data_IF_679076011164
#
_entry.id   IF_679076011164
#
_cell.length_a   1.000
_cell.length_b   1.000
_cell.length_c   1.000
_cell.angle_alpha   90.00
_cell.angle_beta   90.00
_cell.angle_gamma   90.00
#
_symmetry.space_group_name_H-M   'P 1'
#
loop_
_entity.id
_entity.type
_entity.pdbx_description
1 polymer ?
#
# COMPACT_ATOMS: atom_id res chain seq x y z
N UNK A 1 -4.66 7.84 18.14
CA UNK A 1 -5.14 6.82 18.54
C UNK A 1 -5.57 5.68 17.20
N UNK A 2 -5.19 4.29 17.89
CA UNK A 2 -4.80 3.57 16.82
C UNK A 2 -5.98 3.13 15.94
N UNK A 3 -6.58 2.59 14.98
CA UNK A 3 -7.90 2.21 14.32
C UNK A 3 -8.74 1.22 15.31
N UNK A 4 -7.91 0.08 15.82
CA UNK A 4 -8.57 -0.45 16.76
C UNK A 4 -8.74 -0.14 18.34
N UNK A 5 -8.54 1.26 18.27
CA UNK A 5 -9.15 1.99 19.83
C UNK A 5 -10.53 3.13 19.16
N UNK A 6 -10.79 3.15 17.95
CA UNK A 6 -11.67 3.54 17.61
C UNK A 6 -12.84 2.42 17.58
N UNK A 7 -14.18 2.82 18.18
CA UNK A 7 -15.58 2.18 18.01
C UNK A 7 -15.36 0.62 18.45
N UNK A 8 -14.27 0.19 19.37
CA UNK A 8 -13.79 -0.83 19.89
C UNK A 8 -13.66 -1.97 18.82
N UNK A 9 -12.56 -1.43 17.92
CA UNK A 9 -12.23 -2.46 17.03
C UNK A 9 -13.04 -2.45 15.40
N UNK A 10 -14.30 -2.13 15.27
CA UNK A 10 -15.12 -2.54 14.85
C UNK A 10 -14.90 -2.30 13.34
N UNK A 11 -14.20 -0.58 12.91
CA UNK A 11 -13.56 -0.59 11.45
C UNK A 11 -12.24 -1.39 11.39
N UNK A 12 -11.47 -2.20 12.53
CA UNK A 12 -10.31 -3.15 11.74
C UNK A 12 -11.30 -4.27 11.23
N UNK A 13 -12.64 -4.54 12.16
CA UNK A 13 -13.39 -5.94 11.39
C UNK A 13 -13.94 -5.64 10.06
N UNK A 14 -14.24 -4.65 9.34
CA UNK A 14 -14.94 -3.93 8.43
C UNK A 14 -13.65 -3.98 7.26
N UNK A 15 -12.74 -3.50 7.44
CA UNK A 15 -10.95 -3.66 6.77
C UNK A 15 -11.11 -5.22 6.53
N UNK A 16 -11.04 -5.99 7.47
CA UNK A 16 -10.99 -7.34 7.85
C UNK A 16 -12.07 -8.32 6.70
N UNK A 17 -13.04 -7.90 7.06
CA UNK A 17 -14.07 -8.56 5.74
C UNK A 17 -14.04 -8.05 4.47
N UNK A 18 -13.70 -6.73 4.31
CA UNK A 18 -13.44 -6.38 2.92
C UNK A 18 -12.28 -7.04 2.11
N UNK A 19 -11.21 -7.43 3.02
CA UNK A 19 -9.96 -8.21 2.49
C UNK A 19 -10.51 -9.49 2.21
N UNK A 20 -11.23 -10.15 2.83
CA UNK A 20 -11.63 -11.64 2.93
C UNK A 20 -12.68 -11.74 1.36
N UNK A 21 -13.70 -10.99 1.78
CA UNK A 21 -14.66 -10.71 0.70
C UNK A 21 -14.90 -9.67 -0.48
N UNK A 22 -14.17 -8.92 -0.61
CA UNK A 22 -14.25 -7.67 -1.62
C UNK A 22 -13.67 -8.25 -2.55
N UNK A 23 -12.91 -9.29 -3.29
CA UNK A 23 -12.45 -9.36 -4.03
C UNK A 23 -13.66 -10.01 -5.19
N UNK A 24 -14.62 -10.88 -4.43
CA UNK A 24 -15.77 -10.98 -5.75
C UNK A 24 -16.49 -10.08 -5.96
N UNK A 25 -16.68 -9.13 -5.40
CA UNK A 25 -17.37 -8.00 -5.74
C UNK A 25 -16.37 -6.95 -6.29
N UNK A 26 -15.22 -7.34 -6.84
CA UNK A 26 -14.30 -6.10 -7.32
C UNK A 26 -13.60 -5.19 -6.70
N UNK A 27 -13.67 -5.36 -5.79
CA UNK A 27 -13.44 -4.37 -4.40
C UNK A 27 -11.55 -4.86 -3.67
N UNK A 28 -10.81 -4.56 -4.11
CA UNK A 28 -8.89 -4.72 -4.06
C UNK A 28 -8.84 -3.44 -2.87
N UNK A 29 -7.74 -3.59 -1.99
CA UNK A 29 -7.25 -3.00 -1.24
C UNK A 29 -5.73 -2.58 -1.41
N UNK A 30 -5.39 -1.47 -1.07
CA UNK A 30 -3.59 -1.34 -1.21
C UNK A 30 -3.55 -0.82 0.70
N UNK A 31 -2.60 -1.38 1.11
CA UNK A 31 -2.11 -1.26 2.27
C UNK A 31 -1.11 -0.46 2.47
N UNK A 32 -0.74 0.31 3.37
CA UNK A 32 0.22 1.35 3.52
C UNK A 32 0.47 1.28 4.82
N UNK A 33 1.76 1.18 5.44
CA UNK A 33 2.38 0.78 7.11
C UNK A 33 3.91 0.64 7.19
N UNK A 34 3.79 0.72 8.90
CA UNK A 34 5.46 0.03 8.84
C UNK A 34 5.41 -1.25 9.60
N UNK A 35 5.86 -1.84 10.56
CA UNK A 35 5.67 -3.30 11.13
C UNK A 35 4.76 -3.65 11.49
N UNK A 36 3.63 -2.85 12.27
CA UNK A 36 2.41 -2.73 12.62
C UNK A 36 1.44 -3.50 11.66
N UNK A 37 1.87 -3.09 10.38
CA UNK A 37 0.80 -3.26 9.69
C UNK A 37 1.84 -5.07 8.77
N UNK A 38 2.45 -5.48 9.33
CA UNK A 38 3.07 -6.91 9.08
C UNK A 38 2.75 -7.87 10.48
N UNK A 39 2.17 -7.36 10.96
CA UNK A 39 1.81 -8.34 12.47
C UNK A 39 0.58 -8.82 12.50
N UNK A 40 -0.18 -9.80 12.49
CA UNK A 40 -1.65 -10.22 12.62
C UNK A 40 -1.87 -10.44 11.63
N UNK A 41 -3.67 -10.07 11.90
CA UNK A 41 -4.84 -10.63 10.54
C UNK A 41 -4.70 -9.76 9.28
N UNK A 42 -3.90 -8.65 9.53
CA UNK A 42 -4.13 -7.87 8.26
C UNK A 42 -2.95 -8.54 7.27
N UNK A 43 -2.17 -8.50 7.96
CA UNK A 43 -0.73 -9.88 7.65
C UNK A 43 -1.06 -10.62 6.84
N UNK A 44 -1.89 -11.36 7.31
CA UNK A 44 -2.32 -13.18 7.09
C UNK A 44 -3.35 -12.95 5.93
N UNK A 45 -4.37 -12.14 5.80
CA UNK A 45 -5.05 -11.58 4.30
C UNK A 45 -4.42 -10.63 3.57
N UNK A 46 -3.25 -10.48 3.66
CA UNK A 46 -2.63 -10.07 2.71
C UNK A 46 -1.70 -10.79 1.66
N UNK A 47 -1.62 -11.16 0.60
CA UNK A 47 -1.33 -12.30 -0.26
C UNK A 47 0.11 -11.57 -1.13
N UNK A 48 0.05 -10.09 -1.41
CA UNK A 48 1.16 -9.41 -1.79
C UNK A 48 1.63 -9.04 -1.12
N UNK A 49 2.64 -8.37 -0.60
CA UNK A 49 3.58 -7.82 0.46
C UNK A 49 4.86 -7.34 -0.68
N UNK A 50 5.34 -5.78 -0.46
CA UNK A 50 6.71 -5.38 -0.63
C UNK A 50 6.94 -4.66 0.60
N UNK A 51 8.28 -4.93 0.90
CA UNK A 51 8.84 -4.50 2.01
C UNK A 51 10.01 -3.73 1.48
N UNK A 52 9.66 -2.15 1.73
CA UNK A 52 10.67 -0.34 1.53
C UNK A 52 11.73 -0.92 2.64
N UNK A 53 12.46 0.34 2.55
CA UNK A 53 13.47 0.34 4.28
C UNK A 53 12.42 0.26 5.43
N UNK A 54 12.63 -0.70 5.97
CA UNK A 54 11.92 -1.10 7.08
C UNK A 54 13.33 -0.38 8.06
N UNK A 55 12.32 0.12 9.78
CA UNK A 55 13.58 0.58 10.68
C UNK A 55 14.35 -0.08 11.35
N UNK A 56 14.19 -1.35 11.67
CA UNK A 56 14.74 -2.37 11.77
C UNK A 56 15.10 -3.67 10.88
N UNK A 57 16.23 -3.86 10.64
CA UNK A 57 16.80 -4.94 9.81
C UNK A 57 16.22 -6.44 9.95
N UNK A 58 16.15 -6.61 11.39
CA UNK A 58 15.67 -7.74 11.82
C UNK A 58 13.62 -8.10 11.15
N UNK A 59 13.29 -6.83 11.10
CA UNK A 59 11.82 -7.17 10.90
C UNK A 59 11.20 -7.90 9.38
N UNK A 60 12.36 -7.94 7.99
CA UNK A 60 12.34 -8.83 6.84
C UNK A 60 11.39 -10.10 6.97
N UNK A 61 12.24 -10.19 7.98
CA UNK A 61 12.25 -12.04 8.77
C UNK A 61 10.60 -12.22 8.59
N UNK A 62 10.00 -10.81 8.94
CA UNK A 62 8.40 -11.02 9.27
C UNK A 62 7.75 -11.14 7.41
N UNK A 63 8.99 -11.15 6.75
CA UNK A 63 7.86 -11.27 5.14
C UNK A 63 8.83 -12.36 4.31
N UNK A 64 9.70 -13.17 5.78
CA UNK A 64 9.96 -13.99 4.81
C UNK A 64 11.45 -13.75 4.48
N UNK A 65 12.05 -12.66 4.86
CA UNK A 65 13.22 -12.65 3.95
C UNK A 65 14.58 -12.37 5.46
N UNK A 66 15.20 -13.37 4.74
CA UNK A 66 16.32 -13.23 5.66
C UNK A 66 17.38 -11.87 5.85
N UNK A 67 17.42 -11.48 6.83
CA UNK A 67 18.03 -9.97 6.82
C UNK A 67 19.61 -9.62 6.41
N UNK A 68 19.92 -11.12 6.11
CA UNK A 68 21.68 -11.54 5.94
C UNK A 68 21.86 -11.34 4.05
N UNK A 69 20.73 -11.63 3.94
CA UNK A 69 20.53 -11.53 2.17
C UNK A 69 20.16 -10.03 1.33
N UNK A 70 19.89 -9.60 2.00
CA UNK A 70 19.66 -8.18 1.80
C UNK A 70 20.68 -7.36 1.55
N UNK A 71 21.34 -5.99 0.84
CA UNK A 71 22.13 -5.16 0.56
C UNK A 71 22.54 -4.05 1.38
N UNK A 72 23.57 -3.87 2.30
CA UNK A 72 23.62 -2.97 3.08
C UNK A 72 23.11 -1.40 2.76
N UNK A 73 22.61 -1.05 1.40
CA UNK A 73 21.83 0.26 1.51
C UNK A 73 20.95 -0.04 0.82
N UNK A 74 20.21 0.29 1.22
CA UNK A 74 18.20 0.47 1.06
C UNK A 74 18.23 1.79 0.07
N UNK A 75 18.21 2.29 -0.90
CA UNK A 75 17.65 3.38 -1.42
C UNK A 75 16.42 3.48 -1.44
N UNK A 76 16.27 4.91 -1.40
CA UNK A 76 14.32 5.72 -1.23
C UNK A 76 13.65 4.55 -2.69
N UNK A 77 13.02 4.21 -2.23
CA UNK A 77 11.77 3.40 -3.57
C UNK A 77 12.57 1.81 -3.12
N UNK A 78 13.47 1.56 -2.93
CA UNK A 78 13.50 -0.06 -3.21
C UNK A 78 13.09 -0.94 -2.51
N UNK A 79 12.00 -1.91 -2.88
CA UNK A 79 11.78 -2.28 -2.29
C UNK A 79 11.86 -4.24 -2.39
N UNK A 80 11.39 -5.36 -1.54
CA UNK A 80 12.03 -6.40 -1.74
C UNK A 80 10.14 -7.29 -1.35
N UNK A 81 9.95 -8.44 -2.52
CA UNK A 81 8.48 -8.97 -2.50
C UNK A 81 8.69 -10.11 -1.43
N UNK A 82 7.74 -9.78 -0.75
CA UNK A 82 8.03 -11.28 0.21
C UNK A 82 8.58 -12.32 -0.23
N UNK A 83 8.94 -13.25 0.66
CA UNK A 83 9.39 -14.39 0.52
C UNK A 83 10.75 -14.91 -0.74
N UNK A 84 10.04 -14.02 -1.99
CA UNK A 84 11.22 -14.03 -2.56
C UNK A 84 12.54 -13.50 -2.64
N UNK A 85 12.54 -12.43 -1.61
CA UNK A 85 13.30 -11.31 -1.28
C UNK A 85 13.21 -10.48 -2.74
N UNK A 86 12.38 -10.67 -3.99
CA UNK A 86 12.63 -9.98 -5.23
C UNK A 86 12.83 -8.25 -5.56
N UNK A 87 14.08 -7.49 -5.57
CA UNK A 87 14.09 -6.30 -6.06
C UNK A 87 13.23 -5.48 -6.40
N UNK A 88 12.46 -4.81 -5.90
CA UNK A 88 11.42 -4.24 -6.50
C UNK A 88 12.09 -2.06 -6.94
N UNK A 89 11.86 -1.50 -7.62
CA UNK A 89 11.97 -0.56 -7.72
C UNK A 89 10.62 0.29 -7.77
N UNK A 90 10.39 0.89 -6.90
CA UNK A 90 8.70 1.72 -7.29
C UNK A 90 9.02 2.78 -7.82
N UNK A 91 8.10 3.06 -9.08
CA UNK A 91 8.66 4.27 -10.31
C UNK A 91 8.06 6.12 -9.48
N UNK A 92 8.54 7.02 -10.08
CA UNK A 92 8.13 8.08 -9.61
C UNK A 92 6.76 8.30 -10.41
N UNK A 93 5.86 9.30 -9.85
CA UNK A 93 5.05 9.94 -10.58
C UNK A 93 5.33 10.50 -11.87
N UNK A 94 6.67 11.40 -11.80
CA UNK A 94 7.06 12.36 -12.60
C UNK A 94 9.02 12.27 -11.89
N UNK A 95 9.70 12.95 -12.70
CA UNK A 95 11.30 12.76 -13.15
C UNK A 95 11.41 13.12 -11.29
N UNK A 96 11.46 14.37 -11.25
CA UNK A 96 12.09 15.19 -10.01
C UNK A 96 11.63 14.40 -8.95
N UNK A 97 12.26 13.68 -7.95
CA UNK A 97 11.97 12.84 -6.39
C UNK A 97 11.05 13.72 -5.63
N UNK A 98 11.23 15.50 -5.58
CA UNK A 98 10.74 16.35 -4.83
C UNK A 98 9.34 15.82 -4.56
N UNK A 99 8.76 15.96 -3.66
CA UNK A 99 7.29 15.43 -2.64
C UNK A 99 6.61 16.21 -3.27
N UNK A 100 6.66 17.89 -3.73
CA UNK A 100 6.05 19.07 -4.46
C UNK A 100 5.67 18.62 -5.92
N UNK A 101 6.62 17.69 -6.29
CA UNK A 101 6.83 17.88 -8.16
C UNK A 101 6.11 16.56 -8.24
N UNK A 102 5.73 15.38 -7.35
CA UNK A 102 5.32 14.03 -7.18
C UNK A 102 3.55 14.86 -6.83
N UNK A 103 3.57 15.62 -5.73
CA UNK A 103 2.02 16.23 -5.54
C UNK A 103 1.55 16.81 -6.82
N UNK A 104 1.82 17.85 -7.84
CA UNK A 104 1.73 18.04 -9.14
C UNK A 104 1.41 17.15 -10.04
N UNK A 105 2.82 16.14 -10.30
CA UNK A 105 2.44 15.01 -11.24
C UNK A 105 0.99 14.45 -10.53
N UNK A 106 0.71 14.08 -9.35
CA UNK A 106 -0.99 13.39 -8.96
C UNK A 106 -1.87 14.30 -9.24
N UNK A 107 -1.68 15.60 -8.83
CA UNK A 107 -2.95 16.27 -9.38
C UNK A 107 -3.32 16.36 -10.74
N UNK A 108 -1.87 16.35 -11.57
CA UNK A 108 -2.24 16.72 -13.27
C UNK A 108 -3.17 15.37 -13.52
N UNK A 109 -2.47 14.25 -13.15
CA UNK A 109 -3.57 13.02 -13.25
C UNK A 109 -4.73 12.63 -12.91
N UNK A 110 -5.24 13.39 -11.77
CA UNK A 110 -6.39 13.38 -11.57
C UNK A 110 -7.59 14.45 -12.02
N UNK A 111 -7.02 15.58 -12.79
CA UNK A 111 -7.40 15.88 -13.76
C UNK A 111 -7.34 15.96 -14.95
N UNK A 112 -7.11 14.85 -15.54
CA UNK A 112 -6.81 14.19 -16.98
C UNK A 112 -7.72 12.35 -16.75
N UNK A 113 -7.84 12.45 -15.76
CA UNK A 113 -8.90 11.28 -15.52
C UNK A 113 -10.35 11.70 -15.38
N UNK A 114 -9.91 13.21 -14.46
CA UNK A 114 -11.61 13.22 -14.36
C UNK A 114 -12.35 13.75 -15.92
N UNK A 115 -11.28 14.50 -16.46
CA UNK A 115 -11.79 15.05 -18.12
C UNK A 115 -11.73 14.29 -18.50
N UNK A 116 -11.29 13.12 -18.58
CA UNK A 116 -11.58 11.95 -19.59
C UNK A 116 -12.40 10.72 -19.07
N UNK A 117 -12.95 10.86 -18.10
CA UNK A 117 -14.25 9.82 -17.40
C UNK A 117 -15.55 10.99 -17.50
N UNK A 118 -15.62 12.13 -17.86
CA UNK A 118 -16.87 13.03 -17.69
C UNK A 118 -18.04 12.64 -18.53
N UNK A 119 -17.85 11.57 -19.13
CA UNK A 119 -19.18 10.71 -19.78
C UNK A 119 -19.66 9.54 -18.68
N UNK A 120 -19.19 9.37 -17.76
CA UNK A 120 -19.31 8.21 -16.61
C UNK A 120 -20.49 8.89 -15.87
N UNK A 121 -22.05 8.12 -16.02
CA UNK A 121 -23.02 8.61 -15.26
C UNK A 121 -22.38 8.53 -13.83
N UNK A 122 -22.70 9.67 -12.80
CA UNK A 122 -22.71 10.07 -11.13
C UNK A 122 -22.73 8.51 -10.60
N UNK A 123 -24.16 7.94 -10.73
CA UNK A 123 -24.05 6.82 -10.51
C UNK A 123 -22.91 5.68 -10.33
N UNK A 124 -22.36 5.81 -11.10
CA UNK A 124 -21.04 4.59 -11.57
C UNK A 124 -19.94 5.55 -11.15
N UNK A 125 -19.52 6.67 -10.68
CA UNK A 125 -18.86 7.06 -10.11
C UNK A 125 -18.17 6.62 -8.99
N UNK A 126 -16.52 6.54 -8.78
CA UNK A 126 -16.08 6.69 -7.23
C UNK A 126 -17.25 7.62 -6.25
N UNK A 127 -17.46 7.00 -5.36
CA UNK A 127 -17.92 8.04 -4.27
C UNK A 127 -17.21 8.87 -3.21
N UNK A 128 -17.87 10.54 -2.81
CA UNK A 128 -16.85 11.03 -2.59
C UNK A 128 -16.88 10.64 -0.70
N UNK A 129 -15.47 10.37 -0.33
CA UNK A 129 -15.84 10.47 1.06
C UNK A 129 -15.38 11.89 1.86
#
# INVERSE_FOLDING_TARGET
PTLGAHDHGELTEQIQALLREGASAGLHLVLTGDRQLLLGRLASLTEEKYALRLADRADYSLVGIPPRSLPTHIPPGRAFRAESGTATQFALLDAPPEGRAQTAALTAIGAATTARDKAVPAARRPFRL
#
